data_IF_090240933751
#
_entry.id   IF_090240933751
#
_cell.length_a   1.000
_cell.length_b   1.000
_cell.length_c   1.000
_cell.angle_alpha   90.00
_cell.angle_beta   90.00
_cell.angle_gamma   90.00
#
_symmetry.space_group_name_H-M   'P 1'
#
loop_
_entity.id
_entity.type
_entity.pdbx_description
1 polymer ?
#
# COMPACT_ATOMS: atom_id res chain seq x y z
N UNK A 1 1.66 40.61 55.56
CA UNK A 1 2.48 40.13 54.01
C UNK A 1 1.48 39.40 52.99
N UNK A 2 0.45 39.45 52.46
CA UNK A 2 0.48 40.06 50.84
C UNK A 2 1.20 39.03 50.29
N UNK A 3 0.81 37.95 49.26
CA UNK A 3 0.04 38.23 48.35
C UNK A 3 -1.12 36.93 47.59
N UNK A 4 -2.04 36.84 47.55
CA UNK A 4 -2.97 36.10 46.53
C UNK A 4 -3.03 36.87 44.81
N UNK A 5 -2.43 35.66 44.44
CA UNK A 5 -2.78 36.57 42.86
C UNK A 5 -2.92 34.80 41.89
N UNK A 6 -3.71 34.09 41.82
CA UNK A 6 -4.85 34.60 40.42
C UNK A 6 -4.54 34.16 39.11
N UNK A 7 -5.03 33.01 39.08
CA UNK A 7 -5.34 32.85 37.39
C UNK A 7 -4.68 32.29 35.92
N UNK A 8 -5.07 31.25 35.40
CA UNK A 8 -5.08 31.23 33.92
C UNK A 8 -4.04 30.90 33.35
N UNK A 9 -4.27 29.74 32.62
CA UNK A 9 -3.25 29.33 31.26
C UNK A 9 -3.28 28.00 31.18
N UNK A 10 -4.10 27.57 29.77
CA UNK A 10 -4.21 26.34 29.20
C UNK A 10 -3.26 26.73 27.94
N UNK A 11 -2.43 25.90 27.61
CA UNK A 11 -2.10 25.84 26.45
C UNK A 11 -1.52 24.17 26.78
N UNK A 12 -2.68 22.93 25.91
CA UNK A 12 -2.05 22.14 25.41
C UNK A 12 -0.85 21.63 24.71
N UNK A 13 0.02 21.16 24.78
CA UNK A 13 0.99 21.54 23.81
C UNK A 13 1.34 19.30 23.74
N UNK A 14 0.53 18.79 23.01
CA UNK A 14 0.77 17.81 22.41
C UNK A 14 1.73 18.09 21.67
N UNK A 15 2.83 17.31 21.96
CA UNK A 15 4.14 17.40 21.53
C UNK A 15 3.99 16.16 20.81
N UNK A 16 3.99 16.09 19.32
CA UNK A 16 3.50 15.24 18.51
C UNK A 16 5.04 14.60 18.00
N UNK A 17 5.71 14.14 18.73
CA UNK A 17 7.03 13.24 18.89
C UNK A 17 6.79 12.77 17.13
N UNK A 18 7.19 12.84 16.43
CA UNK A 18 7.56 12.40 15.14
C UNK A 18 8.25 10.62 15.46
N UNK A 19 7.69 9.96 14.83
CA UNK A 19 8.58 8.48 14.80
C UNK A 19 9.84 8.44 14.44
N UNK A 20 11.02 8.48 15.15
CA UNK A 20 12.38 8.49 14.86
C UNK A 20 12.30 6.84 14.14
N UNK A 21 12.52 6.47 13.16
CA UNK A 21 13.18 5.80 12.13
C UNK A 21 13.58 4.98 13.07
N UNK A 22 13.46 3.76 13.06
CA UNK A 22 14.02 2.12 13.89
C UNK A 22 14.76 1.61 12.71
N UNK A 23 16.01 2.28 12.33
CA UNK A 23 16.75 1.57 11.09
C UNK A 23 17.56 0.28 11.88
N UNK A 24 17.05 -0.85 11.55
CA UNK A 24 17.67 -2.15 11.62
C UNK A 24 18.09 -2.21 10.40
N UNK A 25 19.67 -2.08 10.63
CA UNK A 25 20.91 -2.56 9.82
C UNK A 25 20.72 -4.36 10.22
N UNK A 26 20.20 -5.14 9.10
CA UNK A 26 20.25 -6.40 8.60
C UNK A 26 21.72 -6.65 7.79
N UNK A 27 22.63 -6.74 9.37
CA UNK A 27 23.90 -7.15 8.71
C UNK A 27 23.72 -8.77 7.97
N UNK A 28 24.35 -8.68 6.58
CA UNK A 28 23.90 -10.07 5.59
C UNK A 28 25.03 -11.08 6.07
N UNK A 29 24.65 -12.11 6.81
CA UNK A 29 25.82 -13.32 7.17
C UNK A 29 26.14 -13.86 5.83
N UNK A 30 27.30 -14.23 5.09
CA UNK A 30 27.66 -14.61 4.33
C UNK A 30 28.31 -15.71 4.66
N UNK A 31 26.80 -16.92 4.51
CA UNK A 31 27.04 -18.34 3.83
C UNK A 31 25.52 -18.57 4.24
N UNK A 32 24.68 -18.86 2.87
CA UNK A 32 23.33 -19.75 2.80
C UNK A 32 23.23 -19.78 1.10
N UNK A 33 23.71 -21.68 0.78
CA UNK A 33 23.61 -21.59 -0.83
C UNK A 33 21.73 -21.09 -0.78
N UNK A 34 21.61 -19.94 -1.24
CA UNK A 34 20.72 -19.65 -1.93
C UNK A 34 20.61 -19.74 -3.20
N UNK A 35 19.85 -20.88 -3.71
CA UNK A 35 19.32 -21.00 -5.06
C UNK A 35 18.51 -19.55 -5.26
N UNK A 36 18.97 -19.16 -6.33
CA UNK A 36 18.18 -17.59 -6.77
C UNK A 36 17.04 -17.79 -7.26
N UNK A 37 16.05 -17.60 -5.88
CA UNK A 37 14.68 -17.46 -5.70
C UNK A 37 14.64 -16.37 -6.68
N UNK A 38 13.81 -16.28 -7.68
CA UNK A 38 13.45 -15.12 -9.03
C UNK A 38 12.71 -14.64 -8.45
N UNK A 39 13.00 -13.21 -7.64
CA UNK A 39 12.31 -12.13 -7.27
C UNK A 39 11.06 -11.95 -8.39
N UNK A 40 10.19 -12.71 -8.50
CA UNK A 40 8.84 -12.60 -9.11
C UNK A 40 8.69 -10.74 -9.03
N UNK A 41 8.73 -10.80 -10.21
CA UNK A 41 8.23 -8.91 -10.73
C UNK A 41 7.22 -8.93 -10.06
N UNK A 42 7.05 -7.53 -9.01
CA UNK A 42 5.58 -7.44 -9.17
C UNK A 42 5.51 -6.32 -10.42
N UNK A 43 3.99 -6.45 -10.78
CA UNK A 43 3.25 -5.95 -11.89
C UNK A 43 2.25 -5.35 -11.55
N UNK A 44 1.98 -4.20 -12.02
CA UNK A 44 0.50 -3.75 -11.64
C UNK A 44 -0.83 -4.18 -12.80
N UNK A 45 -1.61 -4.30 -12.27
CA UNK A 45 -3.06 -5.18 -12.45
C UNK A 45 -4.15 -4.06 -12.51
N UNK A 46 -4.96 -4.56 -13.97
CA UNK A 46 -6.40 -3.80 -13.24
C UNK A 46 -7.49 -4.29 -13.41
N UNK A 47 -8.29 -4.14 -12.58
CA UNK A 47 -9.80 -4.92 -11.59
C UNK A 47 -10.47 -4.53 -12.71
N UNK A 48 -11.30 -5.77 -13.32
CA UNK A 48 -12.21 -6.33 -14.23
C UNK A 48 -13.57 -5.83 -13.75
N UNK A 49 -13.69 -5.65 -12.38
CA UNK A 49 -15.11 -5.39 -11.94
C UNK A 49 -16.13 -6.26 -12.25
N UNK A 50 -15.33 -7.96 -12.82
CA UNK A 50 -16.53 -8.92 -12.51
C UNK A 50 -16.43 -9.98 -11.81
N UNK A 51 -15.31 -9.68 -10.25
CA UNK A 51 -15.36 -10.51 -9.18
C UNK A 51 -14.98 -9.89 -7.95
N UNK A 52 -14.82 -10.26 -6.94
CA UNK A 52 -14.68 -10.05 -5.59
C UNK A 52 -13.00 -9.43 -5.45
N UNK A 53 -12.72 -8.13 -5.42
CA UNK A 53 -11.54 -7.46 -5.28
C UNK A 53 -10.23 -7.99 -4.92
N UNK A 54 -10.33 -8.75 -3.90
CA UNK A 54 -9.88 -9.42 -3.30
C UNK A 54 -9.18 -10.72 -3.77
N UNK A 55 -9.95 -11.35 -4.85
CA UNK A 55 -9.11 -12.73 -5.68
C UNK A 55 -8.19 -12.02 -6.95
N UNK A 56 -7.16 -12.89 -6.92
CA UNK A 56 -6.32 -12.62 -8.41
C UNK A 56 -7.16 -12.31 -9.73
N UNK A 57 -8.24 -13.82 -9.52
CA UNK A 57 -8.89 -13.66 -11.05
C UNK A 57 -9.42 -12.43 -11.42
N UNK A 58 -9.99 -11.94 -10.85
CA UNK A 58 -10.36 -10.96 -10.85
C UNK A 58 -9.75 -9.59 -11.44
N UNK A 59 -8.29 -9.58 -11.56
CA UNK A 59 -7.51 -8.49 -12.33
C UNK A 59 -6.64 -9.01 -13.54
N UNK A 60 -6.74 -8.17 -14.36
CA UNK A 60 -5.90 -8.52 -15.84
C UNK A 60 -4.20 -7.50 -16.24
N UNK A 61 -3.87 -8.45 -16.71
CA UNK A 61 -2.06 -7.37 -16.64
C UNK A 61 -2.19 -6.10 -17.72
N UNK A 62 -1.89 -4.68 -16.86
CA UNK A 62 -2.30 -3.84 -17.63
C UNK A 62 -1.27 -3.50 -18.88
N UNK A 63 -1.75 -3.12 -20.01
CA UNK A 63 -1.04 -3.22 -21.25
C UNK A 63 0.33 -2.50 -21.37
N UNK A 64 -0.01 -1.20 -20.70
CA UNK A 64 1.50 -0.40 -20.77
C UNK A 64 1.49 -0.37 -19.09
N UNK A 65 2.67 -1.03 -18.45
CA UNK A 65 3.24 -1.05 -17.08
C UNK A 65 3.69 0.31 -16.57
N UNK A 66 3.39 0.78 -15.36
CA UNK A 66 3.79 1.97 -14.96
C UNK A 66 4.98 2.09 -14.63
N UNK A 67 5.53 3.05 -14.51
CA UNK A 67 7.26 2.57 -14.59
C UNK A 67 7.24 3.11 -12.68
N UNK A 68 6.49 3.83 -11.83
CA UNK A 68 6.18 3.84 -10.66
C UNK A 68 4.85 4.41 -10.13
N UNK A 69 4.98 4.15 -9.25
CA UNK A 69 3.63 4.21 -8.28
C UNK A 69 2.67 5.92 -8.66
N UNK A 70 3.37 7.11 -9.04
CA UNK A 70 2.94 8.03 -9.20
C UNK A 70 2.01 8.02 -10.95
N UNK A 71 3.18 6.67 -11.94
CA UNK A 71 2.20 6.99 -12.88
C UNK A 71 1.39 6.27 -12.92
N UNK A 72 1.36 4.84 -11.67
CA UNK A 72 0.16 3.62 -12.08
C UNK A 72 -1.14 5.05 -11.31
N UNK A 73 -1.08 6.21 -10.66
CA UNK A 73 -2.18 6.23 -10.25
C UNK A 73 -2.82 7.35 -11.52
N UNK A 74 -1.92 7.68 -12.42
CA UNK A 74 -2.47 8.39 -13.72
C UNK A 74 -3.34 7.64 -14.31
N UNK A 75 -3.49 6.46 -14.33
CA UNK A 75 -4.03 5.70 -15.09
C UNK A 75 -5.68 5.02 -14.33
N UNK A 76 -5.84 5.72 -12.89
CA UNK A 76 -6.93 5.56 -12.38
C UNK A 76 -7.66 7.38 -12.13
N UNK A 77 -8.76 7.43 -13.31
CA UNK A 77 -9.14 8.82 -12.67
C UNK A 77 -9.96 8.19 -11.16
N UNK A 78 -9.95 9.22 -10.24
CA UNK A 78 -10.30 8.48 -8.71
C UNK A 78 -11.35 8.83 -8.21
N UNK A 79 -11.67 8.03 -6.99
CA UNK A 79 -12.56 7.87 -6.08
C UNK A 79 -12.81 6.52 -5.71
N UNK A 80 -14.26 5.56 -5.19
CA UNK A 80 -14.57 4.03 -5.61
C UNK A 80 -13.85 3.21 -5.27
N UNK A 81 -13.42 2.37 -5.99
CA UNK A 81 -13.31 0.78 -6.58
C UNK A 81 -12.00 0.86 -6.60
N UNK A 82 -11.45 -0.19 -6.72
CA UNK A 82 -9.71 -0.88 -6.49
C UNK A 82 -9.73 -0.54 -7.86
N UNK A 83 -8.86 -0.12 -8.46
CA UNK A 83 -8.66 0.23 -9.97
C UNK A 83 -7.63 -0.43 -10.36
N UNK A 84 -6.01 -0.17 -9.68
CA UNK A 84 -4.44 -0.95 -9.82
C UNK A 84 -4.28 -1.72 -9.04
N UNK A 85 -3.69 -3.52 -8.82
CA UNK A 85 -3.08 -3.46 -7.68
C UNK A 85 -1.61 -4.13 -8.33
N UNK A 86 -0.57 -3.60 -7.64
CA UNK A 86 0.84 -4.12 -7.54
C UNK A 86 0.90 -5.58 -7.21
N UNK A 87 1.16 -6.61 -8.26
CA UNK A 87 1.33 -8.14 -6.94
C UNK A 87 2.47 -8.80 -8.49
N UNK A 88 2.75 -10.11 -7.26
CA UNK A 88 3.80 -10.81 -8.29
C UNK A 88 2.67 -11.23 -9.42
N UNK A 89 3.93 -11.37 -10.62
CA UNK A 89 3.70 -12.07 -11.75
C UNK A 89 2.88 -13.46 -11.41
N UNK A 90 1.63 -13.95 -11.74
CA UNK A 90 1.29 -15.30 -11.57
C UNK A 90 1.12 -15.78 -13.53
N UNK A 91 -0.26 -16.29 -13.44
CA UNK A 91 -0.34 -16.82 -14.75
C UNK A 91 -0.23 -16.23 -15.88
N UNK A 92 -1.26 -16.65 -17.18
CA UNK A 92 -2.23 -15.81 -18.35
C UNK A 92 -2.18 -14.44 -17.72
N UNK A 93 -1.48 -13.44 -17.57
CA UNK A 93 -1.60 -12.29 -17.13
C UNK A 93 -2.24 -11.83 -16.25
N UNK A 94 -2.50 -13.20 -15.24
CA UNK A 94 -3.16 -13.01 -14.10
C UNK A 94 -2.24 -12.76 -13.10
N UNK A 95 -1.91 -11.98 -11.79
CA UNK A 95 -1.26 -12.02 -10.58
C UNK A 95 -1.27 -13.20 -9.98
N UNK A 96 -0.60 -14.05 -9.66
CA UNK A 96 0.01 -15.05 -8.42
C UNK A 96 -1.50 -14.09 -7.06
N UNK A 97 -1.78 -15.45 -6.78
CA UNK A 97 -2.64 -15.89 -5.85
C UNK A 97 -2.12 -15.09 -4.43
N UNK A 98 -3.56 -13.93 -3.86
CA UNK A 98 -2.89 -12.60 -3.04
C UNK A 98 -2.51 -13.29 -1.73
N UNK A 99 -1.81 -12.85 -1.32
CA UNK A 99 -1.36 -13.21 0.06
C UNK A 99 -2.82 -12.78 1.04
N UNK A 100 -2.63 -13.22 2.41
CA UNK A 100 -3.63 -12.78 3.17
C UNK A 100 -3.21 -11.01 3.28
N UNK A 101 -1.90 -10.30 4.04
CA UNK A 101 -1.76 -9.23 3.42
C UNK A 101 -1.75 -8.08 2.61
N UNK A 102 -1.74 -8.31 1.71
CA UNK A 102 -2.40 -7.92 0.02
C UNK A 102 -3.83 -7.67 0.08
N UNK A 103 -4.83 -8.98 0.46
CA UNK A 103 -5.83 -8.90 0.74
C UNK A 103 -6.77 -7.65 1.90
N UNK A 104 -5.65 -7.61 2.92
CA UNK A 104 -6.38 -7.06 4.12
C UNK A 104 -6.13 -5.73 3.89
N UNK A 105 -5.21 -4.91 2.85
CA UNK A 105 -4.22 -4.03 2.34
C UNK A 105 -5.10 -3.50 1.24
N UNK A 106 -5.97 -4.42 0.61
CA UNK A 106 -7.34 -3.88 -1.04
C UNK A 106 -8.00 -3.69 0.31
N UNK A 107 -8.60 -4.37 1.20
CA UNK A 107 -10.34 -4.36 2.23
C UNK A 107 -10.30 -3.05 2.65
N UNK A 108 -8.36 -2.60 3.12
CA UNK A 108 -8.42 -1.36 3.82
C UNK A 108 -8.41 -0.10 3.50
N UNK A 109 -8.29 -0.24 1.72
CA UNK A 109 -7.74 0.89 0.90
C UNK A 109 -8.97 1.22 0.61
N UNK A 110 -9.96 0.42 0.42
CA UNK A 110 -11.28 0.63 -0.34
C UNK A 110 -12.19 1.06 1.04
N UNK A 111 -11.96 0.35 2.54
CA UNK A 111 -12.72 1.06 3.18
C UNK A 111 -12.73 2.35 3.99
N UNK A 112 -11.28 2.83 3.39
CA UNK A 112 -10.79 3.99 4.18
C UNK A 112 -10.44 5.37 2.70
N UNK A 113 -11.26 5.16 1.79
CA UNK A 113 -10.98 5.33 0.18
C UNK A 113 -9.73 6.54 0.12
N UNK A 114 -8.53 5.12 0.72
CA UNK A 114 -7.19 5.94 0.55
C UNK A 114 -6.06 4.61 0.43
N UNK A 115 -5.53 5.16 -0.75
CA UNK A 115 -4.68 4.37 -1.84
C UNK A 115 -3.17 4.29 -0.96
N UNK A 116 -2.58 2.95 -1.37
CA UNK A 116 -1.34 2.67 -1.02
C UNK A 116 -0.51 2.31 -2.28
N UNK A 117 0.64 1.88 -1.49
CA UNK A 117 2.09 1.30 -2.35
C UNK A 117 1.38 0.59 -3.62
N UNK A 118 0.31 -0.56 -2.60
CA UNK A 118 0.01 -1.91 -3.79
C UNK A 118 -1.59 -1.28 -4.20
N UNK A 119 -1.82 -0.65 -3.49
CA UNK A 119 -3.83 -0.67 -4.17
C UNK A 119 -3.79 0.70 -4.87
N UNK A 120 -4.58 0.99 -6.09
CA UNK A 120 -5.13 2.31 -6.78
C UNK A 120 -6.39 2.40 -6.85
N UNK A 121 -7.08 3.37 -6.74
CA UNK A 121 -8.49 3.27 -6.44
C UNK A 121 -9.06 4.29 -7.84
N UNK A 122 -10.19 4.09 -8.14
CA UNK A 122 -10.76 4.74 -9.31
C UNK A 122 -12.23 5.54 -8.82
N UNK A 123 -12.68 6.68 -9.52
CA UNK A 123 -13.53 6.72 -8.93
C UNK A 123 -14.95 6.08 -9.14
N UNK A 124 -15.79 6.06 -8.13
CA UNK A 124 -17.07 5.93 -8.11
C UNK A 124 -17.33 6.79 -9.51
#
# INVERSE_FOLDING_TARGET
>A
MALTKKVMGVVAAIALVLTTVLTFAFKADKNVNNKAGKTLASLWYEYDNVGPRTSASSYNIVATQPSNDGEASEFCPETGEVCLIKAPEGTSGHPATFSPTLQTEINTAVSSDTETANVKLRAD
#
